data_IF_405483444287
#
_entry.id   IF_405483444287
#
_cell.length_a   1.000
_cell.length_b   1.000
_cell.length_c   1.000
_cell.angle_alpha   90.00
_cell.angle_beta   90.00
_cell.angle_gamma   90.00
#
_symmetry.space_group_name_H-M   'P 1'
#
loop_
_entity.id
_entity.type
_entity.pdbx_description
1 polymer ?
#
# COMPACT_ATOMS: atom_id res chain seq x y z
N UNK A 1 4.96 11.93 -5.04
CA UNK A 1 5.57 12.68 -3.72
C UNK A 1 5.94 12.49 -2.91
N UNK A 2 5.64 10.38 -2.36
CA UNK A 2 6.27 10.33 -1.58
C UNK A 2 7.87 9.64 -1.23
N UNK A 3 8.14 9.84 -2.69
CA UNK A 3 9.28 9.13 -3.24
C UNK A 3 10.08 10.42 -4.10
N UNK A 4 9.82 11.01 -5.16
CA UNK A 4 10.37 11.64 -6.34
C UNK A 4 10.14 12.98 -5.61
N UNK A 5 9.35 12.90 -5.22
CA UNK A 5 9.36 14.64 -4.70
C UNK A 5 10.63 14.46 -3.00
N UNK A 6 10.17 13.84 -2.30
CA UNK A 6 11.16 13.97 -1.35
C UNK A 6 12.54 13.72 -1.60
N UNK A 7 12.76 12.92 -2.49
CA UNK A 7 14.32 13.19 -3.04
C UNK A 7 14.63 14.32 -3.71
N UNK A 8 13.33 15.24 -4.48
CA UNK A 8 13.91 16.40 -4.85
C UNK A 8 14.20 17.67 -3.55
N UNK A 9 13.33 17.02 -2.20
CA UNK A 9 13.42 18.21 -0.65
C UNK A 9 15.07 17.74 -0.50
N UNK A 10 15.41 16.25 -0.58
CA UNK A 10 16.81 16.13 0.14
C UNK A 10 17.96 16.89 -0.23
N UNK A 11 17.70 17.08 -1.93
CA UNK A 11 18.89 17.95 -2.74
C UNK A 11 18.72 19.22 -1.93
N UNK A 12 17.78 20.00 -1.65
CA UNK A 12 17.51 21.25 -0.88
C UNK A 12 18.57 21.45 0.50
N UNK A 13 18.64 19.99 1.08
CA UNK A 13 19.60 19.90 2.30
C UNK A 13 21.61 20.40 2.05
N UNK A 14 21.81 20.22 0.56
CA UNK A 14 23.15 19.76 0.41
C UNK A 14 23.13 21.80 -0.03
N UNK A 15 24.90 21.92 0.30
CA UNK A 15 24.75 23.15 0.21
C UNK A 15 24.70 23.98 -1.30
N UNK A 16 24.57 25.39 -1.76
CA UNK A 16 24.14 25.84 -3.03
C UNK A 16 25.38 25.79 -3.60
N UNK A 17 26.41 25.96 -3.61
CA UNK A 17 27.56 25.73 -4.90
C UNK A 17 27.83 23.74 -5.36
N UNK A 18 27.72 23.62 -4.33
CA UNK A 18 27.90 22.04 -4.28
C UNK A 18 26.88 21.77 -5.74
N UNK A 19 25.62 21.84 -5.18
CA UNK A 19 24.25 21.59 -6.04
C UNK A 19 24.37 21.87 -7.20
N UNK A 20 25.26 23.54 -7.62
CA UNK A 20 25.09 23.59 -8.98
C UNK A 20 26.27 23.14 -9.95
N UNK A 21 27.02 22.11 -9.29
CA UNK A 21 27.90 21.31 -9.65
C UNK A 21 27.93 19.85 -10.22
N UNK A 22 26.90 19.44 -9.01
CA UNK A 22 26.14 18.18 -8.80
C UNK A 22 25.12 18.34 -10.11
N UNK A 23 24.15 18.59 -9.51
CA UNK A 23 22.74 18.48 -10.32
C UNK A 23 22.42 19.30 -11.54
N UNK A 24 22.16 18.80 -13.01
CA UNK A 24 22.00 19.71 -13.87
C UNK A 24 20.63 20.27 -13.72
N UNK A 25 19.62 20.17 -13.09
CA UNK A 25 18.28 20.16 -12.59
C UNK A 25 18.03 21.62 -11.24
N UNK A 26 17.31 22.20 -11.42
CA UNK A 26 16.99 23.16 -10.05
C UNK A 26 16.03 22.81 -9.25
N UNK A 27 15.91 22.02 -8.04
CA UNK A 27 15.43 21.39 -7.45
C UNK A 27 14.42 21.86 -6.84
N UNK A 28 14.86 23.49 -6.18
CA UNK A 28 13.43 24.46 -6.56
C UNK A 28 12.80 25.22 -7.27
N UNK A 29 13.10 25.07 -8.51
CA UNK A 29 11.95 25.17 -9.62
C UNK A 29 11.31 24.68 -10.01
N UNK A 30 12.22 22.97 -9.58
CA UNK A 30 11.14 22.01 -10.45
C UNK A 30 10.12 21.58 -9.37
N UNK A 31 10.18 21.80 -8.30
CA UNK A 31 9.21 21.25 -6.93
C UNK A 31 8.32 22.37 -7.12
N UNK A 32 8.33 23.69 -7.76
CA UNK A 32 7.16 24.72 -8.05
C UNK A 32 6.49 24.50 -9.37
N UNK A 33 7.25 23.83 -10.18
CA UNK A 33 6.69 23.46 -11.53
C UNK A 33 5.74 22.00 -11.06
N UNK A 34 6.25 21.26 -10.42
CA UNK A 34 5.64 20.24 -10.16
C UNK A 34 4.20 20.51 -9.21
N UNK A 35 4.38 21.33 -8.28
CA UNK A 35 2.92 21.84 -7.46
C UNK A 35 2.22 22.53 -7.95
N UNK A 36 2.63 23.45 -9.21
CA UNK A 36 1.52 24.03 -9.85
C UNK A 36 0.84 22.69 -10.92
N UNK A 37 1.53 22.09 -11.59
CA UNK A 37 0.89 21.07 -12.19
C UNK A 37 -0.30 20.02 -11.59
N UNK A 38 0.30 19.47 -10.25
CA UNK A 38 -0.69 19.10 -9.43
C UNK A 38 -1.61 19.38 -8.98
N UNK A 39 -1.43 21.38 -8.88
CA UNK A 39 -2.84 22.16 -8.14
C UNK A 39 -3.69 21.86 -9.41
N UNK A 40 -3.22 22.31 -10.52
CA UNK A 40 -4.16 21.96 -11.84
C UNK A 40 -4.94 20.76 -12.29
N UNK A 41 -4.11 19.68 -11.87
CA UNK A 41 -4.76 18.17 -11.63
C UNK A 41 -5.64 17.86 -10.94
N UNK A 42 -5.59 18.37 -9.68
CA UNK A 42 -6.63 18.21 -8.77
C UNK A 42 -7.90 18.99 -8.66
N UNK A 43 -7.65 20.18 -9.07
CA UNK A 43 -9.01 20.87 -9.54
C UNK A 43 -9.46 20.24 -10.94
N UNK A 44 -8.69 19.83 -11.93
CA UNK A 44 -9.58 19.28 -12.81
C UNK A 44 -10.48 17.51 -12.80
N UNK A 45 -9.18 16.79 -11.69
CA UNK A 45 -9.77 15.51 -10.82
C UNK A 45 -11.65 16.02 -9.93
N UNK A 46 -11.07 17.12 -9.31
CA UNK A 46 -12.36 17.61 -8.80
C UNK A 46 -13.53 17.88 -9.14
N UNK A 47 -13.41 18.55 -10.50
CA UNK A 47 -14.55 18.50 -11.71
C UNK A 47 -15.03 17.33 -12.62
N UNK A 48 -14.02 16.88 -12.63
CA UNK A 48 -14.87 14.99 -13.24
C UNK A 48 -15.41 14.53 -12.29
N UNK A 49 -14.69 14.44 -11.19
CA UNK A 49 -15.20 13.36 -9.81
C UNK A 49 -16.72 13.94 -9.45
N UNK A 50 -16.63 15.68 -9.49
CA UNK A 50 -17.88 16.31 -8.81
C UNK A 50 -19.20 16.46 -10.10
N UNK A 51 -19.16 17.08 -11.36
CA UNK A 51 -19.90 17.05 -12.42
C UNK A 51 -20.24 16.11 -13.27
N UNK A 52 -19.09 15.18 -13.35
CA UNK A 52 -19.92 13.78 -14.71
C UNK A 52 -19.94 13.32 -13.61
N UNK A 53 -18.79 12.17 -12.73
CA UNK A 53 -18.74 10.57 -12.37
C UNK A 53 -19.77 10.83 -11.25
N UNK A 54 -20.64 11.77 -10.55
CA UNK A 54 -21.69 11.58 -9.53
C UNK A 54 -22.65 11.92 -9.58
N UNK A 55 -22.73 12.90 -11.19
CA UNK A 55 -24.15 12.52 -11.65
C UNK A 55 -24.32 11.36 -12.56
N UNK A 56 -23.02 11.25 -13.31
CA UNK A 56 -23.14 9.21 -13.72
C UNK A 56 -23.74 8.54 -13.23
N UNK A 57 -23.18 8.69 -12.26
CA UNK A 57 -23.68 7.15 -11.26
C UNK A 57 -25.07 7.31 -10.36
N UNK A 58 -25.56 9.16 -10.31
CA UNK A 58 -27.07 8.93 -10.10
C UNK A 58 -28.23 8.89 -10.53
N UNK A 59 -27.76 8.97 -12.34
CA UNK A 59 -28.63 8.44 -13.19
C UNK A 59 -28.64 6.74 -12.90
N UNK A 60 -27.51 5.98 -12.46
CA UNK A 60 -27.63 4.20 -12.86
C UNK A 60 -28.52 4.12 -11.19
N UNK A 61 -28.79 5.30 -10.38
CA UNK A 61 -29.81 4.68 -9.06
C UNK A 61 -28.27 4.27 -8.42
N UNK A 62 -26.96 5.13 -8.16
CA UNK A 62 -26.06 5.09 -7.21
C UNK A 62 -26.01 5.98 -6.98
N UNK A 63 -25.88 6.03 -5.32
CA UNK A 63 -25.81 7.24 -4.58
C UNK A 63 -25.20 7.32 -3.89
N UNK A 64 -24.09 8.30 -3.86
CA UNK A 64 -22.78 8.52 -2.89
C UNK A 64 -23.08 9.77 -1.93
N UNK A 65 -23.79 9.37 -1.16
CA UNK A 65 -24.24 10.47 0.45
C UNK A 65 -22.95 10.87 1.20
N UNK A 66 -22.74 12.24 1.26
CA UNK A 66 -22.07 12.92 1.54
C UNK A 66 -21.81 13.75 2.10
N UNK A 67 -23.11 13.79 2.90
CA UNK A 67 -23.50 14.53 4.30
C UNK A 67 -24.45 13.44 4.74
N UNK A 68 -24.11 13.83 6.14
CA UNK A 68 -25.26 12.74 7.42
C UNK A 68 -26.03 12.84 7.45
N UNK A 69 -26.40 14.65 7.25
CA UNK A 69 -27.40 15.39 7.53
C UNK A 69 -28.82 14.85 6.79
N UNK A 70 -28.39 14.56 5.64
CA UNK A 70 -29.21 14.10 4.36
C UNK A 70 -29.85 12.80 4.42
N UNK A 71 -29.11 12.16 5.64
CA UNK A 71 -29.62 10.49 6.24
C UNK A 71 -31.22 10.72 6.60
N UNK A 72 -32.13 9.58 6.10
CA UNK A 72 -33.92 9.60 6.72
C UNK A 72 -33.30 8.27 7.73
N UNK A 73 -34.30 8.96 8.52
CA UNK A 73 -34.33 8.36 10.02
C UNK A 73 -34.03 6.89 9.97
N UNK A 74 -34.31 5.94 9.04
CA UNK A 74 -33.58 4.30 8.88
C UNK A 74 -32.14 4.38 8.63
N UNK A 75 -31.44 5.56 8.29
CA UNK A 75 -30.44 5.29 7.69
C UNK A 75 -29.47 6.17 9.13
N UNK A 76 -30.19 7.21 9.36
CA UNK A 76 -30.07 7.91 10.80
C UNK A 76 -29.34 6.75 11.62
N UNK A 77 -30.12 5.49 12.09
CA UNK A 77 -30.95 4.50 13.24
C UNK A 77 -29.23 3.56 12.35
N UNK A 78 -29.72 3.27 11.66
CA UNK A 78 -28.36 2.37 11.11
C UNK A 78 -27.16 2.71 11.18
N UNK A 79 -26.54 4.20 10.97
CA UNK A 79 -25.65 4.67 11.48
C UNK A 79 -24.64 4.59 12.73
N UNK A 80 -26.07 4.89 13.65
CA UNK A 80 -26.17 4.70 15.12
C UNK A 80 -25.54 3.41 15.36
N UNK A 81 -26.21 2.40 15.00
CA UNK A 81 -25.96 0.97 15.26
C UNK A 81 -24.51 0.56 14.53
N UNK A 82 -24.35 0.68 13.46
CA UNK A 82 -23.43 0.71 12.98
C UNK A 82 -22.20 1.20 13.97
N UNK A 83 -21.82 2.34 14.08
CA UNK A 83 -21.25 3.38 15.02
C UNK A 83 -20.62 2.77 16.26
N UNK A 84 -21.69 1.76 17.17
CA UNK A 84 -22.07 1.72 18.29
C UNK A 84 -21.36 0.17 18.37
N UNK A 85 -21.45 -0.73 17.03
CA UNK A 85 -21.50 -2.02 17.14
C UNK A 85 -19.63 -2.41 16.29
N UNK A 86 -19.77 -1.62 15.00
CA UNK A 86 -18.47 -1.93 14.40
C UNK A 86 -17.49 -0.39 14.68
N UNK A 87 -17.42 0.48 14.73
CA UNK A 87 -16.69 1.84 14.52
C UNK A 87 -16.07 2.29 16.44
N UNK A 88 -17.22 1.92 16.97
CA UNK A 88 -16.43 2.63 18.34
C UNK A 88 -15.46 1.66 19.01
N UNK A 89 -15.81 0.49 18.51
CA UNK A 89 -14.71 -0.15 19.42
C UNK A 89 -12.86 -0.47 18.88
N UNK A 90 -12.77 0.21 17.56
CA UNK A 90 -11.87 0.73 16.65
C UNK A 90 -11.46 2.36 16.52
N UNK A 91 -12.76 3.17 17.69
CA UNK A 91 -12.07 4.55 17.81
C UNK A 91 -11.10 4.30 18.83
N UNK A 92 -10.05 5.57 18.62
CA UNK A 92 -9.36 6.33 19.74
C UNK A 92 -9.80 7.75 19.32
N UNK A 93 -9.99 8.49 20.66
CA UNK A 93 -10.61 9.91 20.87
C UNK A 93 -9.41 10.69 22.08
N UNK A 94 -9.11 12.07 21.61
CA UNK A 94 -9.46 12.14 22.82
C UNK A 94 -8.78 14.19 22.52
N UNK A 95 -8.63 14.81 24.04
CA UNK A 95 -8.99 16.24 23.24
C UNK A 95 -7.16 16.81 23.19
N UNK A 96 -7.04 17.74 21.86
CA UNK A 96 -5.68 18.09 22.38
C UNK A 96 -5.67 19.03 22.71
N UNK A 97 -4.67 19.10 23.95
CA UNK A 97 -4.21 20.19 24.66
C UNK A 97 -2.75 20.54 24.33
N UNK A 98 -2.64 22.25 24.10
CA UNK A 98 -1.43 22.87 23.80
C UNK A 98 -0.43 22.58 24.66
N UNK A 99 -0.66 22.28 26.43
CA UNK A 99 0.35 22.85 27.15
C UNK A 99 0.50 21.31 27.71
N UNK A 100 0.33 20.19 26.92
CA UNK A 100 0.55 18.68 27.87
C UNK A 100 1.49 18.04 26.27
N UNK A 101 1.54 16.71 26.32
CA UNK A 101 1.77 15.91 25.33
C UNK A 101 1.23 15.90 23.95
N UNK A 102 1.83 16.22 22.66
CA UNK A 102 1.54 16.26 21.55
C UNK A 102 0.88 14.96 20.88
N UNK A 103 -0.29 15.03 20.44
CA UNK A 103 -0.75 13.49 20.10
C UNK A 103 0.04 12.99 19.15
N UNK A 104 0.27 11.54 19.67
CA UNK A 104 0.89 11.09 18.06
C UNK A 104 0.10 10.48 17.12
N UNK A 105 0.05 10.45 15.77
CA UNK A 105 -0.76 10.90 14.48
C UNK A 105 0.29 9.20 13.72
N UNK A 106 -0.80 8.42 13.70
CA UNK A 106 0.31 7.55 12.88
C UNK A 106 0.23 7.46 11.35
N UNK A 107 1.58 6.93 10.90
CA UNK A 107 1.34 7.45 8.86
C UNK A 107 0.34 6.94 8.45
N UNK A 108 0.20 7.67 7.22
CA UNK A 108 -1.03 7.40 6.94
C UNK A 108 -2.25 7.44 6.91
N UNK A 109 -2.65 7.64 8.28
CA UNK A 109 -3.55 7.38 9.78
C UNK A 109 -4.31 8.55 8.82
N UNK A 110 -5.93 8.51 8.79
CA UNK A 110 -6.61 9.19 8.34
C UNK A 110 -7.30 10.10 10.11
N UNK A 111 -7.72 10.91 10.03
CA UNK A 111 -7.83 11.45 11.39
C UNK A 111 -9.34 12.59 10.99
N UNK A 112 -9.94 12.79 12.10
CA UNK A 112 -10.67 14.17 12.46
C UNK A 112 -9.85 15.04 13.38
N UNK A 113 -9.85 16.41 12.89
CA UNK A 113 -9.77 17.27 13.94
C UNK A 113 -11.30 17.91 14.40
N UNK A 114 -11.61 17.99 15.48
CA UNK A 114 -12.94 18.82 15.73
C UNK A 114 -12.63 20.38 16.37
N UNK A 115 -12.94 21.17 16.13
CA UNK A 115 -13.72 22.38 16.77
C UNK A 115 -14.53 22.36 17.72
N UNK A 116 -14.13 21.90 19.06
CA UNK A 116 -15.42 21.52 20.32
C UNK A 116 -16.36 22.70 20.97
N UNK A 117 -17.36 22.72 21.30
CA UNK A 117 -17.98 23.68 21.59
C UNK A 117 -17.76 24.47 23.00
N UNK A 118 -18.54 24.88 23.66
CA UNK A 118 -18.73 25.33 24.70
C UNK A 118 -17.19 26.31 25.51
N UNK A 119 -16.04 25.88 24.50
CA UNK A 119 -14.64 26.53 24.87
C UNK A 119 -14.10 25.06 25.07
N UNK A 120 -14.45 23.95 25.14
CA UNK A 120 -13.74 22.51 25.04
C UNK A 120 -12.79 22.64 24.19
N UNK A 121 -12.17 23.09 23.53
CA UNK A 121 -10.93 23.57 22.75
C UNK A 121 -11.00 22.46 21.21
N UNK A 122 -9.99 22.16 21.49
CA UNK A 122 -9.87 21.09 19.88
C UNK A 122 -9.86 19.54 20.19
N UNK A 123 -10.45 18.68 19.34
CA UNK A 123 -10.71 17.06 19.84
C UNK A 123 -9.84 16.63 18.46
N UNK A 124 -9.26 15.48 18.44
CA UNK A 124 -8.98 14.30 17.42
C UNK A 124 -9.46 12.60 17.70
N UNK A 125 -9.96 12.79 16.49
CA UNK A 125 -10.29 11.03 16.28
C UNK A 125 -9.88 10.43 14.97
N UNK A 126 -9.18 9.28 15.36
CA UNK A 126 -8.85 8.33 14.23
C UNK A 126 -10.26 7.81 13.37
N UNK A 127 -9.92 8.01 12.10
CA UNK A 127 -10.70 6.95 11.02
C UNK A 127 -10.01 5.63 10.92
N UNK A 128 -10.81 4.55 11.67
CA UNK A 128 -10.49 3.20 11.45
C UNK A 128 -10.11 2.49 9.74
N UNK A 129 -9.81 2.91 8.73
CA UNK A 129 -9.84 2.81 7.37
C UNK A 129 -9.09 1.49 7.05
N UNK A 130 -8.29 1.13 8.17
CA UNK A 130 -7.07 0.10 8.22
C UNK A 130 -8.36 -1.32 8.91
N UNK A 131 -8.90 -1.25 9.18
CA UNK A 131 -9.33 -2.38 9.80
C UNK A 131 -11.45 -2.79 9.32
N UNK A 132 -11.51 -1.37 8.96
CA UNK A 132 -13.07 -1.16 8.39
C UNK A 132 -13.09 -0.50 6.97
N UNK A 133 -13.98 -1.27 6.17
CA UNK A 133 -14.61 -0.67 5.00
C UNK A 133 -14.35 0.86 4.87
N UNK A 134 -13.61 1.59 3.75
CA UNK A 134 -13.95 2.80 3.61
C UNK A 134 -15.38 3.50 2.99
N UNK A 135 -16.37 2.37 2.28
CA UNK A 135 -17.29 2.82 2.06
C UNK A 135 -18.73 1.61 3.04
N UNK A 136 -19.61 2.01 3.55
CA UNK A 136 -20.68 1.84 4.04
C UNK A 136 -21.93 1.80 3.55
N UNK A 137 -22.15 0.08 2.89
CA UNK A 137 -23.15 0.55 2.67
C UNK A 137 -24.76 1.03 3.40
N UNK A 138 -25.79 1.66 2.92
CA UNK A 138 -26.91 2.42 3.60
C UNK A 138 -28.10 1.42 3.09
N UNK A 139 -28.96 1.31 4.33
CA UNK A 139 -30.43 0.93 4.04
C UNK A 139 -30.81 1.91 2.67
N UNK A 140 -31.09 1.18 1.33
CA UNK A 140 -31.72 1.80 0.28
C UNK A 140 -33.27 1.37 0.11
N UNK A 141 -33.79 2.86 -0.63
CA UNK A 141 -35.33 2.46 -1.29
C UNK A 141 -34.87 1.13 -1.97
N UNK A 142 -35.93 0.74 -2.84
CA UNK A 142 -35.84 -0.40 -3.84
C UNK A 142 -35.57 0.18 -4.99
N UNK A 143 -34.41 -0.46 -6.05
CA UNK A 143 -33.77 0.06 -7.25
C UNK A 143 -32.88 1.21 -7.03
N UNK A 144 -32.07 1.42 -5.53
CA UNK A 144 -31.08 2.33 -5.57
C UNK A 144 -29.73 1.94 -5.05
N UNK A 145 -29.03 2.39 -5.20
CA UNK A 145 -27.81 1.47 -4.26
C UNK A 145 -27.38 2.58 -3.45
N UNK A 146 -27.45 3.11 -2.20
CA UNK A 146 -26.77 4.35 -1.20
C UNK A 146 -25.94 3.95 -0.31
N UNK A 147 -25.06 4.52 -0.59
CA UNK A 147 -22.97 4.22 -0.08
C UNK A 147 -22.88 5.34 0.42
N UNK A 148 -22.54 5.68 1.62
CA UNK A 148 -21.19 7.00 2.33
C UNK A 148 -20.03 6.36 2.72
N UNK A 149 -19.47 7.42 3.02
CA UNK A 149 -17.80 7.19 3.73
C UNK A 149 -18.15 6.43 5.41
N UNK A 150 -17.12 5.52 5.61
CA UNK A 150 -16.92 5.88 7.28
C UNK A 150 -16.91 6.88 7.45
N UNK A 151 -16.33 8.19 7.42
CA UNK A 151 -16.20 9.49 7.72
C UNK A 151 -17.78 10.00 7.91
N UNK A 152 -18.60 10.00 7.16
CA UNK A 152 -19.55 10.38 7.68
C UNK A 152 -20.67 9.69 8.77
N UNK A 153 -20.56 8.00 8.97
CA UNK A 153 -20.92 7.34 10.07
C UNK A 153 -20.08 7.55 11.19
N UNK A 154 -18.85 8.59 11.00
CA UNK A 154 -18.26 8.87 12.63
C UNK A 154 -18.69 10.42 12.96
N UNK A 155 -18.68 10.89 11.67
CA UNK A 155 -19.03 12.49 11.97
C UNK A 155 -20.66 12.48 12.34
N UNK A 156 -21.61 11.82 12.02
CA UNK A 156 -23.10 12.11 12.59
C UNK A 156 -22.89 11.40 13.82
N UNK A 157 -21.96 10.83 14.73
CA UNK A 157 -22.24 10.39 15.87
C UNK A 157 -20.75 10.58 16.73
N UNK A 158 -20.22 12.18 16.42
CA UNK A 158 -19.25 12.46 17.38
C UNK A 158 -20.01 13.24 18.49
N UNK A 159 -20.76 13.68 18.67
CA UNK A 159 -21.46 14.10 19.85
C UNK A 159 -21.41 12.99 20.53
N UNK A 160 -22.12 11.99 20.64
CA UNK A 160 -22.03 11.16 22.17
C UNK A 160 -19.86 10.62 21.98
N UNK A 161 -19.36 11.07 21.57
CA UNK A 161 -18.00 11.37 22.17
C UNK A 161 -17.48 12.76 22.85
N UNK A 162 -18.11 13.59 22.43
CA UNK A 162 -17.91 15.14 23.20
C UNK A 162 -18.77 15.69 23.86
N UNK A 163 -19.00 15.72 24.98
CA UNK A 163 -20.29 16.18 25.95
C UNK A 163 -20.13 17.30 25.96
N UNK A 164 -19.35 18.01 25.37
CA UNK A 164 -19.17 19.83 24.89
C UNK A 164 -20.09 19.79 23.94
N UNK A 165 -20.21 19.38 22.87
CA UNK A 165 -20.71 19.24 21.46
C UNK A 165 -19.52 19.55 20.79
N UNK A 166 -19.91 19.22 19.52
CA UNK A 166 -18.84 19.68 18.43
C UNK A 166 -19.36 20.52 16.98
N UNK A 167 -18.26 21.63 16.74
CA UNK A 167 -19.08 22.33 15.96
C UNK A 167 -18.44 22.04 14.55
N UNK A 168 -17.18 21.88 14.42
CA UNK A 168 -16.87 21.08 13.20
C UNK A 168 -16.05 20.28 13.50
N UNK A 169 -15.80 19.69 11.99
CA UNK A 169 -14.93 18.09 12.16
C UNK A 169 -14.65 18.82 10.72
N UNK A 170 -13.43 18.68 10.84
CA UNK A 170 -11.93 18.71 9.52
C UNK A 170 -11.39 17.34 9.51
N UNK A 171 -11.34 16.63 7.79
CA UNK A 171 -10.54 15.38 7.83
C UNK A 171 -8.85 16.03 7.70
N UNK A 172 -7.98 15.00 8.37
CA UNK A 172 -6.62 15.44 8.11
C UNK A 172 -6.26 14.26 7.80
N UNK A 173 -4.73 13.86 7.26
CA UNK A 173 -4.04 12.74 7.17
C UNK A 173 -2.60 13.45 6.79
N UNK A 174 -2.08 12.85 8.05
CA UNK A 174 -0.48 12.88 8.39
C UNK A 174 0.48 11.57 7.34
N UNK A 175 1.53 12.27 6.80
CA UNK A 175 2.71 11.27 6.14
C UNK A 175 3.59 11.78 6.78
N UNK A 176 4.76 10.66 7.22
CA UNK A 176 5.89 10.93 7.56
C UNK A 176 6.69 10.12 6.41
N UNK A 177 7.40 11.00 5.70
CA UNK A 177 8.68 10.71 4.64
C UNK A 177 9.57 9.53 4.87
N UNK A 178 9.54 8.55 4.12
CA UNK A 178 9.95 7.11 4.31
C UNK A 178 11.79 7.36 4.37
N UNK A 179 12.48 8.29 3.67
CA UNK A 179 13.71 8.23 3.28
C UNK A 179 14.47 8.92 3.89
N UNK A 180 14.20 9.66 4.63
CA UNK A 180 15.27 10.43 6.26
C UNK A 180 15.72 9.48 7.20
N UNK A 181 15.67 8.47 7.00
CA UNK A 181 16.27 7.28 8.14
C UNK A 181 17.83 6.45 7.67
N UNK A 182 17.75 6.88 6.27
CA UNK A 182 18.22 5.82 5.70
C UNK A 182 19.46 6.42 4.65
N UNK A 183 19.89 7.51 5.69
CA UNK A 183 20.95 8.64 5.26
C UNK A 183 22.55 8.41 4.80
N UNK A 184 22.87 6.76 5.64
CA UNK A 184 23.66 6.34 5.16
C UNK A 184 24.20 4.81 4.05
N UNK A 185 23.67 5.10 3.14
CA UNK A 185 23.63 4.43 2.18
C UNK A 185 25.18 3.58 2.14
N UNK A 186 26.39 4.23 2.45
CA UNK A 186 27.36 3.79 1.99
C UNK A 186 28.06 3.21 3.05
N UNK A 187 27.62 2.64 3.90
CA UNK A 187 28.34 1.91 5.15
C UNK A 187 27.69 1.36 6.00
N UNK A 188 28.34 0.60 6.70
CA UNK A 188 27.56 -0.86 7.86
C UNK A 188 26.87 -1.75 7.22
N UNK A 189 25.84 -2.38 8.19
CA UNK A 189 25.13 -3.62 8.31
C UNK A 189 24.03 -3.19 7.71
N UNK A 190 23.45 -3.16 6.34
CA UNK A 190 21.96 -2.87 5.74
C UNK A 190 20.92 -3.43 6.07
N UNK A 191 20.44 -4.80 6.65
CA UNK A 191 19.50 -5.44 7.34
C UNK A 191 19.13 -4.55 8.95
N UNK A 192 20.50 -4.75 9.57
CA UNK A 192 19.99 -3.80 10.83
C UNK A 192 19.41 -2.23 11.25
N UNK A 193 20.30 -1.52 10.09
CA UNK A 193 19.46 -0.24 9.43
C UNK A 193 18.28 -0.46 8.89
N UNK A 194 17.90 -0.80 8.17
CA UNK A 194 16.28 -1.35 7.91
C UNK A 194 15.27 -1.75 9.30
N UNK A 195 15.74 -2.83 10.09
CA UNK A 195 15.58 -2.91 11.05
C UNK A 195 15.21 -1.86 12.07
N UNK A 196 15.88 -0.93 12.07
CA UNK A 196 15.68 0.58 12.75
C UNK A 196 14.95 1.24 12.09
N UNK A 197 14.86 1.39 11.08
CA UNK A 197 14.32 2.50 10.25
C UNK A 197 13.03 2.35 9.85
N UNK A 198 12.55 0.89 10.15
CA UNK A 198 11.39 0.56 10.14
C UNK A 198 10.36 0.69 11.99
N UNK A 199 11.33 0.33 12.93
CA UNK A 199 11.11 0.86 14.13
C UNK A 199 11.06 2.28 14.14
N UNK A 200 11.65 3.28 14.17
CA UNK A 200 11.92 4.24 13.38
C UNK A 200 10.62 5.08 12.85
N UNK A 201 10.46 5.29 11.77
CA UNK A 201 9.55 5.32 10.95
C UNK A 201 7.79 5.56 11.60
N UNK A 202 8.01 4.80 12.36
CA UNK A 202 6.48 4.78 13.40
C UNK A 202 7.02 6.00 14.10
N UNK A 203 8.29 6.31 15.14
CA UNK A 203 7.96 7.05 15.98
C UNK A 203 8.31 8.71 15.40
N UNK A 204 9.00 9.25 14.15
CA UNK A 204 9.34 10.56 14.01
C UNK A 204 8.67 11.61 13.39
N UNK A 205 9.24 12.61 13.28
CA UNK A 205 8.01 13.75 13.16
C UNK A 205 7.22 13.53 11.85
N UNK A 206 5.85 14.26 11.73
CA UNK A 206 4.75 14.45 10.70
C UNK A 206 6.06 15.48 8.96
N UNK A 207 6.29 14.83 8.51
CA UNK A 207 6.81 15.62 7.26
C UNK A 207 5.46 16.21 6.24
N UNK A 208 4.38 15.65 6.29
CA UNK A 208 3.25 16.29 5.24
C UNK A 208 2.12 15.82 6.49
N UNK A 209 0.72 17.46 6.48
CA UNK A 209 -0.48 17.29 6.61
C UNK A 209 -1.08 17.94 5.89
N UNK A 210 -1.99 16.54 4.97
CA UNK A 210 -2.86 16.97 4.15
C UNK A 210 -4.09 17.38 5.11
N UNK A 211 -4.82 18.35 4.82
CA UNK A 211 -6.25 19.41 5.68
C UNK A 211 -7.04 19.53 4.88
N UNK A 212 -8.59 19.35 4.91
CA UNK A 212 -9.56 19.67 4.22
C UNK A 212 -9.55 21.48 4.43
N UNK A 213 -9.87 21.87 3.25
CA UNK A 213 -9.61 23.11 2.98
C UNK A 213 -10.83 24.03 3.44
N UNK A 214 -12.02 23.46 3.46
CA UNK A 214 -13.00 24.32 4.67
C UNK A 214 -12.08 24.50 6.14
N UNK A 215 -10.89 23.97 6.63
CA UNK A 215 -10.71 24.67 8.11
C UNK A 215 -9.59 26.19 8.15
N UNK A 216 -10.39 26.80 8.85
CA UNK A 216 -9.77 28.27 9.14
C UNK A 216 -8.30 28.48 8.99
N UNK A 217 -7.76 29.39 8.34
CA UNK A 217 -6.36 29.63 8.77
C UNK A 217 -5.47 29.12 10.20
N UNK A 218 -6.48 30.35 11.26
CA UNK A 218 -6.12 30.14 12.35
C UNK A 218 -5.95 28.79 13.18
N UNK A 219 -6.77 27.70 12.47
CA UNK A 219 -7.10 26.45 12.88
C UNK A 219 -5.68 25.88 12.79
N UNK A 220 -5.27 26.11 11.28
CA UNK A 220 -4.49 25.77 10.36
C UNK A 220 -3.21 25.92 11.07
N UNK A 221 -3.13 27.46 11.78
CA UNK A 221 -1.71 27.52 12.11
C UNK A 221 -1.48 27.25 13.63
N UNK A 222 -2.76 26.90 14.38
CA UNK A 222 -2.89 26.19 15.73
C UNK A 222 -2.41 24.35 15.23
N UNK A 223 -2.66 24.01 14.50
CA UNK A 223 -2.44 22.57 13.88
C UNK A 223 -0.57 22.69 13.78
N UNK A 224 -0.61 23.45 12.62
CA UNK A 224 1.07 23.82 12.33
C UNK A 224 2.06 23.56 13.58
N UNK A 225 1.40 24.44 14.78
CA UNK A 225 2.20 25.09 15.80
C UNK A 225 2.64 23.24 16.76
N UNK A 226 1.26 23.02 16.81
CA UNK A 226 1.06 21.74 17.62
C UNK A 226 1.40 20.57 17.09
N UNK A 227 1.77 19.90 16.05
CA UNK A 227 2.61 19.37 14.95
C UNK A 227 3.96 19.64 14.60
N UNK A 228 4.00 20.78 14.93
CA UNK A 228 6.10 21.26 14.70
C UNK A 228 6.28 21.40 13.27
N UNK A 229 5.00 21.56 12.58
CA UNK A 229 5.27 21.19 11.13
C UNK A 229 5.60 22.44 9.97
N UNK A 230 6.38 22.74 9.29
CA UNK A 230 6.99 23.37 8.15
C UNK A 230 5.46 23.95 7.47
N UNK A 231 5.89 25.65 6.87
CA UNK A 231 5.07 26.02 5.74
C UNK A 231 4.39 24.95 4.81
N UNK A 232 5.51 24.62 4.66
CA UNK A 232 5.86 23.83 3.13
C UNK A 232 5.52 22.17 3.71
N UNK A 233 5.19 21.47 4.64
CA UNK A 233 4.48 20.59 4.91
C UNK A 233 2.73 20.28 4.76
N UNK A 234 2.15 21.68 4.93
CA UNK A 234 0.66 21.83 5.12
C UNK A 234 0.12 22.12 3.48
N UNK A 235 -0.62 21.06 2.86
CA UNK A 235 -1.34 21.03 1.86
C UNK A 235 -2.73 20.83 1.96
N UNK A 236 -3.49 21.66 1.43
CA UNK A 236 -5.34 21.92 1.71
C UNK A 236 -5.28 20.49 0.66
N UNK A 237 -6.44 20.41 0.83
CA UNK A 237 -7.08 18.88 0.67
C UNK A 237 -8.55 19.24 0.11
N UNK A 238 -9.24 18.02 -0.16
CA UNK A 238 -10.91 18.27 -0.05
C UNK A 238 -11.51 17.64 1.27
N UNK A 239 -13.22 17.83 1.44
CA UNK A 239 -13.43 16.90 2.65
C UNK A 239 -13.05 15.57 2.81
N UNK A 240 -12.63 14.70 1.65
CA UNK A 240 -12.41 13.45 1.90
C UNK A 240 -11.04 13.01 1.64
N UNK A 241 -9.99 12.46 2.27
CA UNK A 241 -8.93 12.27 1.62
C UNK A 241 -8.87 10.86 1.57
N UNK A 242 -7.97 10.42 0.73
CA UNK A 242 -7.54 9.03 0.33
C UNK A 242 -8.19 8.22 -0.93
N UNK A 243 -8.32 9.34 -1.69
CA UNK A 243 -9.63 8.51 -2.95
C UNK A 243 -8.43 7.31 -4.10
N UNK A 244 -7.76 6.60 -3.22
CA UNK A 244 -7.07 5.55 -3.74
C UNK A 244 -8.46 4.42 -3.42
N UNK A 245 -9.08 4.42 -1.63
CA UNK A 245 -10.16 3.86 -1.39
C UNK A 245 -11.16 3.78 -2.52
N UNK A 246 -11.45 4.45 -3.69
CA UNK A 246 -12.41 4.09 -4.67
C UNK A 246 -11.66 2.94 -5.62
N UNK A 247 -10.42 2.26 -5.39
CA UNK A 247 -10.45 1.13 -5.98
C UNK A 247 -11.05 -0.56 -5.32
N UNK A 248 -11.69 0.11 -3.65
CA UNK A 248 -12.62 -0.65 -2.85
C UNK A 248 -14.02 -0.51 -2.52
N UNK A 249 -14.37 0.25 -4.06
CA UNK A 249 -15.94 0.89 -3.74
C UNK A 249 -16.55 -0.40 -3.96
N UNK A 250 -17.43 -0.42 -3.30
CA UNK A 250 -18.62 -1.79 -3.43
C UNK A 250 -19.31 -1.36 -5.41
N UNK A 251 -19.76 -2.95 -5.15
CA UNK A 251 -20.07 -3.28 -6.56
C UNK A 251 -21.97 -3.01 -6.35
N UNK A 252 -22.35 -2.01 -7.06
CA UNK A 252 -23.24 -2.22 -7.15
C UNK A 252 -24.36 -3.51 -7.60
N UNK A 253 -25.65 -3.64 -7.26
CA UNK A 253 -26.26 -5.44 -7.71
C UNK A 253 -26.60 -4.34 -9.17
N UNK A 254 -26.63 -5.74 -10.02
CA UNK A 254 -27.02 -5.98 -11.40
C UNK A 254 -26.09 -4.61 -12.27
N UNK A 255 -24.97 -4.38 -11.86
CA UNK A 255 -23.86 -2.87 -12.56
C UNK A 255 -22.98 -4.17 -13.54
N UNK A 256 -23.50 -5.12 -14.13
CA UNK A 256 -22.45 -5.50 -14.69
C UNK A 256 -21.79 -4.86 -15.93
N UNK A 257 -22.63 -3.96 -16.46
CA UNK A 257 -22.36 -2.74 -17.53
C UNK A 257 -21.45 -1.83 -17.15
N UNK A 258 -21.03 -1.89 -15.97
CA UNK A 258 -20.30 -0.49 -15.31
C UNK A 258 -19.17 -1.16 -14.91
N UNK A 259 -18.81 -2.20 -15.92
CA UNK A 259 -17.10 -2.71 -15.14
C UNK A 259 -16.82 -2.92 -16.80
N UNK A 260 -15.85 -3.26 -16.81
CA UNK A 260 -14.49 -4.06 -18.04
C UNK A 260 -15.58 -5.56 -17.83
N UNK A 261 -15.20 -5.84 -18.78
CA UNK A 261 -15.52 -7.53 -19.07
C UNK A 261 -14.33 -8.31 -18.42
N UNK A 262 -14.42 -8.90 -17.93
CA UNK A 262 -13.65 -10.14 -16.73
C UNK A 262 -12.76 -10.83 -17.82
N UNK A 263 -11.28 -10.68 -18.14
CA UNK A 263 -10.89 -10.97 -18.86
C UNK A 263 -9.69 -12.09 -18.11
N UNK A 264 -10.36 -13.52 -17.74
CA UNK A 264 -9.51 -14.64 -16.70
C UNK A 264 -8.12 -15.00 -17.57
N UNK A 265 -7.31 -14.88 -17.20
CA UNK A 265 -6.38 -15.33 -17.67
C UNK A 265 -6.27 -16.88 -18.28
N UNK A 266 -5.50 -17.02 -19.58
CA UNK A 266 -5.97 -18.17 -20.45
C UNK A 266 -4.95 -19.17 -19.94
N UNK A 267 -5.37 -20.11 -20.39
CA UNK A 267 -5.01 -21.48 -20.22
C UNK A 267 -3.55 -21.78 -21.29
N UNK A 268 -1.99 -21.59 -20.80
CA UNK A 268 -1.38 -22.30 -21.59
C UNK A 268 -1.84 -23.62 -22.36
N UNK A 269 -1.59 -23.99 -23.72
CA UNK A 269 -2.07 -24.98 -24.52
C UNK A 269 -0.82 -26.33 -23.35
N UNK A 270 0.12 -26.12 -23.95
CA UNK A 270 1.27 -27.41 -23.20
C UNK A 270 1.33 -27.73 -21.76
N UNK A 271 0.96 -26.18 -21.20
CA UNK A 271 1.29 -26.63 -19.60
C UNK A 271 0.07 -27.05 -18.59
N UNK A 272 -1.36 -27.38 -19.96
CA UNK A 272 -2.14 -27.64 -19.31
C UNK A 272 -2.04 -29.50 -19.34
N UNK A 273 -2.20 -29.59 -20.32
CA UNK A 273 -1.89 -30.85 -21.17
C UNK A 273 -0.86 -31.99 -20.77
N UNK A 274 0.25 -30.67 -20.16
CA UNK A 274 1.93 -31.87 -19.94
C UNK A 274 1.72 -32.39 -18.11
N UNK A 275 1.48 -33.60 -18.32
CA UNK A 275 2.02 -34.17 -16.82
C UNK A 275 3.17 -33.11 -15.93
N UNK A 276 4.14 -32.80 -16.43
CA UNK A 276 5.01 -32.13 -15.98
C UNK A 276 5.46 -30.98 -17.00
N UNK A 277 6.23 -29.90 -16.06
CA UNK A 277 6.74 -28.66 -16.50
C UNK A 277 7.91 -29.09 -16.64
N UNK A 278 8.46 -29.69 -16.44
CA UNK A 278 10.10 -30.31 -16.66
C UNK A 278 10.01 -30.46 -17.96
N UNK A 279 8.99 -31.93 -18.27
CA UNK A 279 9.10 -32.55 -19.95
C UNK A 279 8.46 -31.34 -20.44
N UNK A 280 7.62 -30.47 -20.32
CA UNK A 280 7.51 -29.30 -21.68
C UNK A 280 8.33 -28.33 -21.84
N UNK A 281 9.27 -27.96 -20.92
CA UNK A 281 10.61 -27.19 -21.13
C UNK A 281 11.73 -27.85 -21.52
N UNK A 282 11.97 -29.13 -21.53
CA UNK A 282 12.93 -29.94 -22.15
C UNK A 282 12.47 -30.10 -23.89
N UNK A 283 11.50 -29.87 -23.90
CA UNK A 283 10.75 -30.28 -25.50
C UNK A 283 11.40 -28.68 -26.54
N UNK A 284 10.83 -27.41 -25.91
CA UNK A 284 10.78 -26.17 -26.60
C UNK A 284 10.91 -25.05 -25.27
N UNK A 285 11.34 -23.88 -25.20
CA UNK A 285 11.16 -22.89 -24.22
C UNK A 285 9.87 -22.35 -24.46
N UNK A 286 9.01 -21.73 -22.92
CA UNK A 286 8.09 -21.45 -23.30
C UNK A 286 8.17 -19.50 -22.76
N UNK A 287 7.17 -19.08 -23.52
CA UNK A 287 7.19 -17.35 -23.02
C UNK A 287 5.53 -17.85 -22.75
N UNK A 288 5.25 -16.99 -21.15
CA UNK A 288 4.19 -16.91 -20.63
C UNK A 288 4.01 -15.02 -20.52
N UNK A 289 2.79 -14.53 -21.07
CA UNK A 289 2.82 -13.23 -21.29
C UNK A 289 1.41 -12.89 -20.41
N UNK A 290 2.17 -11.97 -19.22
CA UNK A 290 0.51 -11.69 -18.34
C UNK A 290 0.31 -10.15 -18.18
N UNK A 291 -0.82 -9.87 -17.90
CA UNK A 291 -1.96 -10.53 -17.23
C UNK A 291 -2.40 -11.60 -18.06
N UNK A 292 -2.33 -11.71 -19.83
CA UNK A 292 -3.23 -12.47 -20.45
C UNK A 292 -3.34 -14.36 -20.24
N UNK A 293 -2.10 -14.96 -19.84
CA UNK A 293 -1.79 -16.50 -19.15
C UNK A 293 -1.62 -16.21 -17.98
N UNK A 294 -1.80 -17.54 -17.84
CA UNK A 294 -1.97 -17.63 -16.14
C UNK A 294 -0.90 -17.79 -15.06
N UNK A 295 -0.63 -16.89 -14.34
CA UNK A 295 0.82 -16.92 -13.81
C UNK A 295 1.01 -18.16 -12.28
N UNK A 296 -0.11 -18.97 -12.18
CA UNK A 296 0.47 -20.05 -11.48
C UNK A 296 1.37 -21.07 -12.17
N UNK A 297 1.40 -21.72 -13.12
CA UNK A 297 2.23 -22.26 -13.77
C UNK A 297 4.17 -22.22 -12.95
N UNK A 298 4.12 -20.86 -12.90
CA UNK A 298 5.30 -20.69 -11.66
C UNK A 298 5.99 -21.38 -10.54
N UNK A 299 4.69 -21.02 -9.78
CA UNK A 299 4.28 -21.76 -8.24
C UNK A 299 4.28 -23.51 -8.13
N UNK A 300 3.79 -23.81 -9.49
CA UNK A 300 3.28 -24.92 -9.45
C UNK A 300 4.92 -25.96 -10.30
N UNK A 301 5.36 -25.13 -10.89
CA UNK A 301 6.94 -25.71 -11.21
C UNK A 301 7.58 -26.11 -9.94
N UNK A 302 7.57 -24.90 -9.24
CA UNK A 302 8.43 -25.02 -7.54
C UNK A 302 8.11 -25.99 -6.68
N UNK A 303 6.25 -26.52 -6.87
CA UNK A 303 6.14 -27.26 -6.11
C UNK A 303 6.63 -28.87 -6.75
N UNK A 304 6.51 -29.09 -8.21
CA UNK A 304 7.06 -30.20 -8.94
C UNK A 304 7.90 -30.09 -8.42
N UNK A 305 9.24 -29.32 -8.35
CA UNK A 305 10.51 -29.53 -8.02
C UNK A 305 10.49 -30.08 -6.92
N UNK A 306 9.93 -29.33 -6.00
CA UNK A 306 9.51 -29.92 -4.70
C UNK A 306 9.37 -31.14 -4.15
N UNK A 307 9.15 -31.61 -5.14
CA UNK A 307 8.23 -33.15 -5.00
C UNK A 307 9.45 -34.58 -5.59
N UNK A 308 10.04 -33.70 -7.01
CA UNK A 308 11.25 -34.30 -7.96
C UNK A 308 12.29 -35.09 -7.11
N UNK A 309 12.88 -36.55 -6.75
CA UNK A 309 14.20 -36.87 -6.12
C UNK A 309 14.98 -36.34 -7.00
N UNK A 310 15.15 -36.21 -8.06
CA UNK A 310 16.07 -35.21 -8.97
C UNK A 310 17.07 -34.34 -8.80
N UNK A 311 15.62 -33.19 -8.46
CA UNK A 311 16.05 -32.12 -8.05
C UNK A 311 17.03 -32.10 -7.08
N UNK A 312 18.01 -31.05 -6.53
CA UNK A 312 19.13 -31.13 -6.14
C UNK A 312 18.84 -29.38 -5.66
N UNK A 313 18.73 -28.61 -6.42
CA UNK A 313 18.75 -27.15 -5.70
C UNK A 313 18.02 -26.07 -6.73
N UNK A 314 17.47 -25.29 -6.01
CA UNK A 314 16.64 -24.18 -6.58
C UNK A 314 17.36 -22.81 -5.98
N UNK A 315 17.14 -21.64 -7.10
CA UNK A 315 17.86 -20.89 -6.82
C UNK A 315 16.98 -19.97 -7.33
N UNK A 316 16.46 -18.93 -6.22
CA UNK A 316 15.49 -17.83 -6.79
C UNK A 316 15.83 -16.46 -6.52
N UNK A 317 15.34 -15.00 -7.17
CA UNK A 317 15.49 -13.95 -6.65
C UNK A 317 14.08 -13.30 -6.39
N UNK A 318 13.97 -12.76 -4.94
CA UNK A 318 12.52 -12.76 -4.20
C UNK A 318 12.90 -11.12 -4.40
N UNK A 319 11.94 -10.04 -5.05
CA UNK A 319 12.38 -8.76 -5.15
C UNK A 319 10.86 -8.00 -4.62
N UNK A 320 9.63 -8.64 -4.39
CA UNK A 320 8.39 -7.85 -3.82
C UNK A 320 7.87 -9.42 -3.44
N UNK A 321 7.96 -9.81 -2.13
CA UNK A 321 6.95 -10.59 -2.24
C UNK A 321 5.98 -10.67 -1.33
N UNK A 322 4.64 -10.96 -1.64
CA UNK A 322 3.47 -10.86 -1.27
C UNK A 322 3.24 -11.68 0.25
N UNK A 323 2.65 -10.90 1.16
CA UNK A 323 2.42 -11.45 3.14
C UNK A 323 2.18 -12.84 2.52
N UNK A 324 1.45 -13.49 1.84
CA UNK A 324 0.36 -14.63 1.25
C UNK A 324 1.17 -15.19 0.34
N UNK A 325 2.44 -15.39 -0.01
CA UNK A 325 3.43 -15.87 -1.18
C UNK A 325 3.31 -17.09 -1.05
N UNK A 326 2.45 -18.22 -2.29
CA UNK A 326 2.69 -19.26 -3.00
C UNK A 326 3.94 -19.61 -3.37
N UNK A 327 4.97 -18.90 -3.63
CA UNK A 327 6.28 -18.83 -4.20
C UNK A 327 7.13 -19.40 -2.69
N UNK A 328 7.10 -18.46 -1.61
CA UNK A 328 7.63 -18.40 -0.83
C UNK A 328 7.47 -19.91 0.03
N UNK A 329 5.87 -20.31 0.11
CA UNK A 329 5.27 -21.58 0.92
C UNK A 329 6.26 -22.70 0.04
N UNK A 330 6.27 -22.89 -1.69
CA UNK A 330 6.77 -23.82 -2.26
C UNK A 330 8.17 -24.03 -1.85
N UNK A 331 9.12 -22.50 -1.30
CA UNK A 331 10.01 -22.80 -1.31
C UNK A 331 10.67 -23.82 -0.20
N UNK A 332 9.33 -23.03 0.60
CA UNK A 332 10.07 -24.08 2.21
C UNK A 332 9.50 -25.57 2.14
N UNK A 333 8.41 -25.55 1.21
CA UNK A 333 8.63 -27.33 1.19
C UNK A 333 9.28 -28.01 0.56
N UNK A 334 10.33 -26.83 -0.44
CA UNK A 334 11.19 -27.79 -1.19
C UNK A 334 12.22 -27.85 -0.61
N UNK A 335 12.75 -27.00 0.74
CA UNK A 335 13.36 -27.19 1.34
C UNK A 335 13.43 -28.39 2.60
N UNK A 336 11.86 -28.52 3.26
CA UNK A 336 11.55 -29.59 3.94
C UNK A 336 11.64 -30.50 3.38
N UNK A 337 12.09 -30.76 1.78
CA UNK A 337 12.19 -32.25 1.21
C UNK A 337 13.19 -32.48 0.55
N UNK A 338 14.36 -31.74 1.52
CA UNK A 338 15.79 -31.84 1.82
C UNK A 338 16.68 -31.31 0.12
N UNK A 339 16.12 -30.57 -0.43
CA UNK A 339 16.09 -29.56 -1.72
C UNK A 339 17.26 -28.56 -1.48
N UNK A 340 18.27 -28.31 -1.48
CA UNK A 340 19.10 -27.15 -1.31
C UNK A 340 18.43 -25.38 -1.89
N UNK A 341 17.80 -24.74 -1.21
CA UNK A 341 17.49 -23.21 -1.42
C UNK A 341 18.26 -22.48 -1.73
N UNK A 342 18.63 -21.27 -2.14
CA UNK A 342 19.46 -20.30 -2.09
C UNK A 342 18.23 -19.28 -2.93
N UNK A 343 17.76 -18.23 -1.67
CA UNK A 343 17.01 -16.91 -2.15
C UNK A 343 17.78 -15.69 -1.95
N UNK A 344 18.00 -15.02 -2.79
CA UNK A 344 18.37 -13.54 -3.01
C UNK A 344 17.38 -12.88 -2.37
N UNK A 345 16.94 -12.18 -1.61
CA UNK A 345 15.91 -11.21 -0.98
C UNK A 345 16.34 -9.97 -1.46
N UNK A 346 15.43 -8.97 -2.19
CA UNK A 346 16.09 -7.88 -2.70
C UNK A 346 14.97 -6.47 -0.64
N UNK A 347 15.87 -6.87 -0.21
CA UNK A 347 15.20 -5.60 0.88
C UNK A 347 14.86 -4.25 1.06
N UNK A 348 15.52 -3.82 -0.24
CA UNK A 348 15.53 -2.24 -0.12
C UNK A 348 14.04 -1.86 -1.15
N UNK A 349 13.16 -3.13 -1.07
CA UNK A 349 12.04 -2.72 -2.18
C UNK A 349 11.31 -1.96 -1.54
N UNK A 350 10.63 -0.93 -1.93
CA UNK A 350 10.08 0.18 -1.17
C UNK A 350 8.67 0.08 -1.26
N UNK A 351 8.22 -0.11 0.51
CA UNK A 351 6.93 -0.52 0.60
C UNK A 351 6.63 -1.87 1.29
N UNK A 352 7.54 -2.44 1.09
CA UNK A 352 7.56 -4.33 0.81
C UNK A 352 8.81 -4.30 1.99
N UNK A 353 9.36 -3.62 2.48
CA UNK A 353 10.56 -4.20 3.10
C UNK A 353 10.36 -5.17 4.77
N UNK A 354 9.26 -5.00 5.16
CA UNK A 354 8.70 -5.82 6.27
C UNK A 354 8.41 -7.54 5.50
N UNK A 355 7.55 -7.16 4.88
CA UNK A 355 6.98 -8.50 3.98
C UNK A 355 8.78 -9.01 3.22
N UNK A 356 9.15 -8.73 3.03
CA UNK A 356 10.55 -9.40 2.49
C UNK A 356 11.63 -9.76 3.33
N UNK A 357 11.58 -8.99 4.27
CA UNK A 357 12.43 -9.19 5.56
C UNK A 357 11.89 -10.71 6.30
N UNK A 358 10.33 -10.64 6.99
CA UNK A 358 9.66 -11.73 6.77
C UNK A 358 10.17 -13.13 6.32
N UNK A 359 9.75 -13.19 5.19
CA UNK A 359 10.08 -14.10 4.35
C UNK A 359 11.23 -14.36 4.66
N UNK A 360 12.50 -13.87 4.82
CA UNK A 360 13.93 -13.46 4.44
C UNK A 360 13.71 -14.54 5.95
N UNK A 361 13.58 -13.72 6.65
CA UNK A 361 13.88 -14.81 8.24
C UNK A 361 13.05 -16.33 8.10
N UNK A 362 12.17 -16.02 7.58
CA UNK A 362 11.15 -17.39 7.71
C UNK A 362 11.95 -18.65 6.77
N UNK A 363 12.52 -18.13 5.67
CA UNK A 363 13.69 -18.98 5.00
C UNK A 363 15.16 -19.59 5.34
N UNK A 364 15.65 -18.87 5.91
CA UNK A 364 16.57 -18.48 7.03
C UNK A 364 16.28 -19.71 8.03
N UNK A 365 15.10 -19.36 8.87
CA UNK A 365 14.54 -20.59 9.49
C UNK A 365 14.51 -21.94 8.87
N UNK A 366 13.83 -21.82 8.22
CA UNK A 366 13.94 -23.34 7.66
C UNK A 366 14.96 -24.19 7.17
N UNK A 367 16.01 -23.23 6.97
CA UNK A 367 17.77 -23.80 6.60
C UNK A 367 18.15 -23.65 4.97
N UNK A 368 17.05 -22.54 4.17
CA UNK A 368 17.66 -22.23 3.02
C UNK A 368 18.66 -20.82 3.42
N UNK A 369 19.63 -21.01 2.40
CA UNK A 369 20.79 -20.15 2.29
C UNK A 369 20.19 -18.40 1.84
N UNK A 370 19.52 -17.69 2.50
CA UNK A 370 19.16 -16.27 2.03
C UNK A 370 20.54 -15.48 2.11
N UNK A 371 20.11 -14.58 0.99
CA UNK A 371 21.42 -13.28 0.34
C UNK A 371 20.40 -12.11 0.53
N UNK A 372 20.71 -11.22 1.23
CA UNK A 372 20.25 -10.04 1.54
C UNK A 372 21.12 -9.40 0.06
N UNK A 373 20.27 -8.17 -0.23
CA UNK A 373 20.81 -6.98 -0.92
C UNK A 373 21.89 -6.31 0.12
N UNK A 374 22.90 -6.06 -1.23
CA UNK A 374 24.12 -5.04 -0.50
C UNK A 374 23.78 -3.86 -0.74
N UNK A 375 24.39 -2.49 0.05
CA UNK A 375 24.17 -1.41 0.25
C UNK A 375 24.80 -1.33 -1.33
N UNK A 376 24.14 -0.01 -2.19
CA UNK A 376 25.09 0.76 -3.57
C UNK A 376 24.37 -0.47 -4.63
N UNK A 377 23.64 -1.60 -4.33
CA UNK A 377 23.59 -2.90 -5.55
C UNK A 377 22.00 -3.19 -5.61
N UNK A 378 21.36 -2.80 -6.44
CA UNK A 378 19.47 -3.19 -6.53
C UNK A 378 19.92 -4.56 -7.79
N UNK A 379 19.04 -5.43 -7.12
CA UNK A 379 18.76 -6.67 -7.85
C UNK A 379 17.36 -6.57 -8.54
N UNK A 380 17.01 -6.42 -9.54
CA UNK A 380 15.92 -6.45 -10.26
C UNK A 380 15.52 -6.88 -11.00
N UNK A 381 16.27 -8.43 -11.43
CA UNK A 381 16.17 -9.45 -12.19
C UNK A 381 15.37 -10.17 -11.11
N UNK A 382 14.51 -11.03 -12.52
CA UNK A 382 13.36 -11.93 -11.74
C UNK A 382 13.78 -13.69 -12.24
N UNK A 383 14.70 -14.31 -11.66
CA UNK A 383 15.19 -15.35 -11.83
C UNK A 383 14.80 -16.52 -10.75
N UNK A 384 14.10 -17.73 -11.48
CA UNK A 384 14.55 -18.90 -10.89
C UNK A 384 15.38 -19.82 -11.26
N UNK A 385 16.46 -20.51 -10.61
CA UNK A 385 17.03 -21.64 -11.93
C UNK A 385 16.90 -22.81 -11.00
N UNK A 386 16.41 -23.97 -11.08
CA UNK A 386 16.17 -25.21 -10.73
C UNK A 386 17.76 -26.46 -11.26
N UNK A 387 17.91 -26.88 -10.56
CA UNK A 387 19.05 -28.49 -10.54
C UNK A 387 18.88 -29.61 -10.78
N UNK A 388 18.57 -30.21 -11.37
CA UNK A 388 18.14 -31.82 -11.66
C UNK A 388 18.79 -32.65 -11.91
N UNK A 389 19.45 -33.31 -11.89
CA UNK A 389 20.05 -34.85 -12.21
C UNK A 389 19.26 -35.53 -12.83
N UNK A 390 19.81 -35.57 -14.32
CA UNK A 390 18.91 -36.27 -15.10
C UNK A 390 20.09 -37.37 -15.66
N UNK A 391 19.93 -38.69 -16.25
CA UNK A 391 20.80 -39.75 -16.78
C UNK A 391 20.21 -40.21 -18.46
N UNK A 392 21.37 -40.39 -18.94
CA UNK A 392 20.93 -41.23 -20.51
C UNK A 392 20.60 -42.65 -20.24
N UNK A 393 19.45 -43.46 -20.49
CA UNK A 393 18.87 -44.75 -20.88
C UNK A 393 20.14 -45.32 -22.25
N UNK A 394 21.43 -45.13 -21.61
CA UNK A 394 22.86 -46.37 -22.47
C UNK A 394 23.48 -46.43 -21.08
N UNK A 395 24.43 -47.66 -22.07
CA UNK A 395 25.08 -48.30 -21.31
C UNK A 395 26.02 -47.98 -20.31
N UNK A 396 26.43 -46.67 -20.23
CA UNK A 396 27.32 -46.15 -19.66
C UNK A 396 26.84 -45.06 -18.16
N UNK A 397 25.61 -45.31 -17.67
CA UNK A 397 25.29 -44.56 -16.47
C UNK A 397 26.07 -43.33 -16.12
N UNK A 398 26.33 -42.51 -17.15
CA UNK A 398 26.99 -41.31 -16.55
C UNK A 398 25.44 -39.89 -16.45
N UNK A 399 25.10 -39.92 -15.10
CA UNK A 399 24.22 -38.68 -14.56
C UNK A 399 24.63 -37.13 -14.77
N UNK A 400 24.29 -36.45 -15.56
CA UNK A 400 24.51 -35.18 -15.65
C UNK A 400 23.75 -34.08 -15.13
N UNK A 401 24.24 -33.05 -14.75
CA UNK A 401 23.08 -31.91 -14.04
C UNK A 401 22.69 -31.14 -15.31
N UNK A 402 21.60 -30.97 -15.50
CA UNK A 402 20.61 -29.96 -15.77
C UNK A 402 19.69 -29.06 -15.49
N UNK A 403 20.14 -27.59 -15.85
CA UNK A 403 19.58 -26.42 -15.26
C UNK A 403 18.45 -25.73 -15.93
N UNK A 404 17.40 -25.53 -15.65
CA UNK A 404 16.01 -25.24 -15.95
C UNK A 404 15.85 -23.52 -15.27
N UNK A 405 15.55 -22.93 -16.08
CA UNK A 405 15.06 -21.13 -15.45
C UNK A 405 13.89 -20.73 -16.13
N UNK A 406 14.03 -20.08 -15.59
CA UNK A 406 12.72 -19.14 -15.15
C UNK A 406 12.76 -17.83 -15.17
N UNK A 407 13.05 -16.93 -16.79
CA UNK A 407 13.21 -15.46 -16.68
C UNK A 407 11.86 -14.59 -16.89
N UNK A 408 11.73 -13.70 -15.68
CA UNK A 408 10.74 -12.72 -16.03
C UNK A 408 11.12 -11.53 -15.39
#
# INVERSE_FOLDING_TARGET
FRVRVAALRQFQKIDKQERKTILEVKPKKELREIKKIVHQQQVEFGIIFRSQVIPALRERGIFILNDHHLFSSVQKQFARDYFQEKVLPHLQFQHIDTELEVPFLKNRGLYFVLNLAQGGGLGLVNIPSEVLPRFVLLPSPDGQFQVTFLDEIIRANLEQLFPEGVQAAYSIKVSRDAESYIDDEYSGDLLEKIKTSLAERSIGAPTRLLYDSAMSIELTQKLKAIFQLKKNDLFPGARYHNFSDFFAFPAPPNAADLYDAPMPPLPHPLLETSPSIFQSVQQQDILLHFPYQKYDYIPRWINEAAQDPAVEEIKITLYRVAKNSSIAQALLKAQQNGKKITAFVEVKARFDEESNLHWGETLEEAGARVIYSRPGIKVHSKILLITRREGQLDSAQQTVLKHYTYLG
#
